data_IF_668503142236
#
_entry.id   IF_668503142236
#
_cell.length_a   1.000
_cell.length_b   1.000
_cell.length_c   1.000
_cell.angle_alpha   90.00
_cell.angle_beta   90.00
_cell.angle_gamma   90.00
#
_symmetry.space_group_name_H-M   'P 1'
#
loop_
_entity.id
_entity.type
_entity.pdbx_description
1 polymer ?
#
# COMPACT_ATOMS: atom_id res chain seq x y z
N UNK A 1 -11.14 -3.52 -1.41
CA UNK A 1 -11.51 -3.56 -0.37
C UNK A 1 -11.88 -2.19 -0.61
N UNK A 2 -13.31 -1.39 0.59
CA UNK A 2 -13.37 -0.18 0.91
C UNK A 2 -12.48 0.16 2.07
N UNK A 3 -11.94 1.32 1.36
CA UNK A 3 -11.02 1.66 2.73
C UNK A 3 -11.21 3.18 3.12
N UNK A 4 -12.61 3.40 2.53
CA UNK A 4 -13.15 4.91 2.59
C UNK A 4 -12.78 5.70 4.26
N UNK A 5 -13.38 4.38 5.15
CA UNK A 5 -13.82 5.05 6.82
C UNK A 5 -12.33 5.09 7.54
N UNK A 6 -10.94 4.68 6.73
CA UNK A 6 -9.81 4.94 7.40
C UNK A 6 -9.05 6.13 6.64
N UNK A 7 -9.26 6.79 5.48
CA UNK A 7 -8.90 7.92 4.94
C UNK A 7 -9.17 8.98 5.81
N UNK A 8 -8.06 9.76 6.82
CA UNK A 8 -7.98 11.22 7.48
C UNK A 8 -8.36 12.47 6.63
N UNK A 9 -8.02 12.01 5.43
CA UNK A 9 -7.81 13.21 4.47
C UNK A 9 -9.21 13.19 3.58
N UNK A 10 -10.35 14.40 3.92
CA UNK A 10 -11.47 13.86 3.39
C UNK A 10 -11.57 13.90 1.88
N UNK A 11 -10.44 14.98 1.40
CA UNK A 11 -10.60 14.57 -0.09
C UNK A 11 -9.18 13.45 -0.57
N UNK A 12 -8.79 12.95 0.02
CA UNK A 12 -7.56 12.07 -0.71
C UNK A 12 -8.58 10.64 -1.21
N UNK A 13 -9.63 10.14 -0.83
CA UNK A 13 -10.12 8.64 -1.34
C UNK A 13 -10.81 9.52 -2.82
N UNK A 14 -11.24 10.89 -2.97
CA UNK A 14 -11.37 11.38 -4.52
C UNK A 14 -10.05 11.27 -5.31
N UNK A 15 -9.00 11.88 -4.68
CA UNK A 15 -7.63 11.47 -5.62
C UNK A 15 -6.68 10.15 -5.24
N UNK A 16 -7.56 8.95 -5.10
CA UNK A 16 -6.71 7.77 -4.75
C UNK A 16 -6.73 7.29 -6.47
N UNK A 17 -5.20 6.55 -6.26
CA UNK A 17 -4.59 5.38 -6.93
C UNK A 17 -4.25 4.42 -6.35
N UNK A 18 -4.10 3.23 -7.78
CA UNK A 18 -3.81 2.02 -7.00
C UNK A 18 -2.98 1.38 -7.41
N UNK A 19 -1.75 1.03 -6.86
CA UNK A 19 -0.43 0.66 -7.72
C UNK A 19 0.04 -0.91 -7.45
N UNK A 20 -0.27 -2.00 -8.07
CA UNK A 20 0.48 -3.24 -7.89
C UNK A 20 1.79 -3.48 -7.64
N UNK A 21 2.99 -4.01 -6.66
CA UNK A 21 4.47 -3.65 -6.84
C UNK A 21 4.29 -5.01 -6.25
N UNK A 22 5.53 -5.73 -6.89
CA UNK A 22 6.39 -6.81 -6.91
C UNK A 22 7.57 -6.70 -6.09
N UNK A 23 7.37 -7.09 -4.77
CA UNK A 23 8.81 -7.32 -4.03
C UNK A 23 9.42 -8.80 -3.72
N UNK A 24 10.53 -8.54 -4.41
CA UNK A 24 11.55 -10.47 -4.52
C UNK A 24 12.60 -9.89 -4.15
N UNK A 25 13.50 -11.08 -3.38
CA UNK A 25 15.32 -10.68 -3.24
C UNK A 25 15.41 -10.00 -1.88
N UNK A 26 14.60 -9.69 -0.74
CA UNK A 26 14.42 -8.63 0.09
C UNK A 26 15.27 -9.78 1.41
N UNK A 27 15.90 -9.05 2.16
CA UNK A 27 16.42 -9.69 3.28
C UNK A 27 15.56 -10.69 3.94
N UNK A 28 14.43 -10.25 4.36
CA UNK A 28 13.40 -11.15 4.96
C UNK A 28 12.63 -11.98 3.72
N UNK A 29 12.58 -12.80 4.07
CA UNK A 29 11.38 -13.65 3.08
C UNK A 29 9.92 -13.56 3.63
N UNK A 30 9.63 -12.86 4.31
CA UNK A 30 8.16 -12.49 4.86
C UNK A 30 7.84 -11.71 3.87
N UNK A 31 9.22 -10.37 3.49
CA UNK A 31 8.29 -8.95 2.75
C UNK A 31 8.86 -9.55 1.82
N UNK A 32 8.97 -10.46 0.50
CA UNK A 32 8.55 -10.90 -0.48
C UNK A 32 7.54 -11.19 -1.07
N UNK A 33 6.66 -10.53 -1.70
CA UNK A 33 5.01 -11.06 -2.30
C UNK A 33 5.16 -10.13 -3.47
N UNK A 34 3.28 -10.43 -3.55
CA UNK A 34 2.85 -9.24 -4.37
C UNK A 34 1.79 -8.49 -3.51
N UNK A 35 2.33 -6.87 -3.72
CA UNK A 35 1.69 -5.63 -2.68
C UNK A 35 0.76 -4.97 -3.68
N UNK A 36 -0.49 -4.54 -2.73
CA UNK A 36 -1.49 -3.26 -3.13
C UNK A 36 -1.01 -2.09 -2.87
N UNK A 37 -0.86 -1.22 -3.00
CA UNK A 37 -0.29 0.20 -2.48
C UNK A 37 -1.92 1.42 -2.83
N UNK A 38 -2.94 1.84 -2.19
CA UNK A 38 -3.40 2.84 -1.99
C UNK A 38 -3.14 3.84 -1.77
N UNK A 39 -3.07 5.23 -2.74
CA UNK A 39 -2.23 6.35 -2.43
C UNK A 39 -3.26 7.24 -2.65
N UNK A 40 -2.93 8.44 -2.55
CA UNK A 40 -3.17 9.86 -2.76
C UNK A 40 -2.53 10.39 -3.78
N UNK A 41 -3.00 10.72 -5.17
CA UNK A 41 -1.77 11.29 -5.90
C UNK A 41 -1.52 12.77 -6.40
N UNK A 42 -2.50 13.81 -5.51
CA UNK A 42 -2.49 14.94 -4.81
C UNK A 42 -1.38 15.31 -4.55
N UNK A 43 -0.50 15.59 -4.52
CA UNK A 43 0.92 15.60 -4.02
C UNK A 43 1.04 17.08 -3.73
N UNK A 44 0.34 18.11 -4.52
CA UNK A 44 0.56 19.55 -4.38
C UNK A 44 -0.87 20.11 -3.47
N UNK A 45 -1.72 19.07 -2.81
CA UNK A 45 -2.94 19.40 -2.18
C UNK A 45 -2.66 18.99 -0.73
N UNK A 46 -1.89 18.10 -0.87
CA UNK A 46 -1.81 16.98 0.72
C UNK A 46 -0.59 16.77 1.23
N UNK A 47 -0.42 16.37 2.22
CA UNK A 47 1.26 16.96 3.37
C UNK A 47 1.54 15.73 2.22
N UNK A 48 2.74 15.66 2.63
CA UNK A 48 3.40 14.31 2.24
C UNK A 48 4.03 13.77 3.78
N UNK A 49 3.65 12.48 3.13
CA UNK A 49 3.57 11.31 4.46
C UNK A 49 5.01 10.59 4.14
N UNK A 50 5.66 10.73 5.65
CA UNK A 50 7.27 10.40 5.67
C UNK A 50 7.07 8.96 6.04
N UNK A 51 6.06 8.60 6.84
CA UNK A 51 5.87 7.08 7.16
C UNK A 51 5.77 6.25 6.06
N UNK A 52 6.09 6.29 5.21
CA UNK A 52 5.84 4.87 4.60
C UNK A 52 7.14 4.79 3.80
N UNK A 53 7.61 3.26 3.78
CA UNK A 53 8.82 2.83 3.94
C UNK A 53 9.18 3.08 2.37
N UNK A 54 10.63 3.18 1.99
CA UNK A 54 11.05 4.17 0.43
C UNK A 54 10.89 2.97 -0.43
N UNK A 55 10.77 1.55 0.16
CA UNK A 55 10.50 0.01 -0.71
C UNK A 55 9.17 0.43 -1.80
N UNK A 56 7.81 0.99 -1.27
CA UNK A 56 6.89 1.22 -1.49
C UNK A 56 7.22 2.89 -2.16
N UNK A 57 8.47 3.65 -2.60
CA UNK A 57 8.08 4.92 -3.08
C UNK A 57 8.39 4.74 -4.20
N UNK A 58 8.29 5.33 -5.10
CA UNK A 58 8.69 5.13 -6.69
C UNK A 58 9.87 6.37 -6.80
N UNK A 59 10.74 6.44 -7.43
CA UNK A 59 12.21 6.98 -7.11
C UNK A 59 12.04 8.44 -6.71
N UNK A 60 11.03 9.28 -7.25
CA UNK A 60 10.44 10.90 -6.72
C UNK A 60 9.47 10.93 -6.30
N UNK A 61 8.56 9.91 -6.20
CA UNK A 61 7.25 10.40 -5.46
C UNK A 61 6.94 9.55 -3.97
N UNK A 62 7.10 10.55 -3.01
CA UNK A 62 6.93 10.30 -1.66
C UNK A 62 5.33 10.18 -1.71
N UNK A 63 4.73 9.77 -0.84
CA UNK A 63 3.01 9.54 -1.17
C UNK A 63 2.58 10.61 -0.32
N UNK A 64 1.40 11.16 -0.65
CA UNK A 64 1.00 12.23 0.15
C UNK A 64 -0.51 11.68 0.51
N UNK A 65 -0.74 12.41 1.86
CA UNK A 65 -1.95 11.99 2.66
C UNK A 65 -1.79 10.37 3.02
N UNK A 66 -3.01 9.98 2.87
CA UNK A 66 -3.24 8.50 3.16
C UNK A 66 -2.52 7.39 2.45
N UNK A 67 -1.83 6.83 3.27
CA UNK A 67 -1.31 5.47 1.99
C UNK A 67 -2.18 4.02 3.05
N UNK A 68 -2.44 3.11 1.83
CA UNK A 68 -2.85 1.96 2.86
C UNK A 68 -2.43 0.57 1.52
N UNK A 69 -1.04 0.28 2.35
CA UNK A 69 -0.13 -1.23 1.67
C UNK A 69 -0.95 -2.38 2.34
N UNK A 70 -1.32 -3.32 1.53
CA UNK A 70 -1.68 -4.75 1.99
C UNK A 70 -0.85 -5.66 0.72
N UNK A 71 -0.44 -6.27 1.68
CA UNK A 71 0.37 -8.16 0.97
C UNK A 71 -0.72 -8.71 0.56
N UNK A 72 -0.84 -9.17 -0.75
CA UNK A 72 -1.63 -9.96 -1.09
C UNK A 72 -0.96 -11.25 -0.57
N UNK A 73 -2.08 -12.46 -0.23
CA UNK A 73 -1.83 -13.87 0.71
C UNK A 73 -1.28 -14.74 -0.94
N UNK A 74 -0.16 -15.68 -0.87
CA UNK A 74 0.29 -16.18 -2.10
C UNK A 74 -0.68 -17.13 -2.55
N UNK A 75 -1.63 -16.80 -3.65
CA UNK A 75 -2.32 -17.30 -4.72
C UNK A 75 -3.83 -18.47 -3.98
N UNK A 76 -4.46 -18.40 -2.82
CA UNK A 76 -5.31 -18.75 -2.69
C UNK A 76 -6.41 -18.08 -3.59
N UNK A 77 -6.66 -18.16 -4.62
CA UNK A 77 -8.15 -17.55 -4.97
C UNK A 77 -8.89 -18.06 -4.45
N UNK A 78 -10.31 -17.34 -4.16
CA UNK A 78 -11.46 -17.90 -3.43
C UNK A 78 -12.13 -17.99 -4.85
N UNK A 79 -13.18 -19.01 -4.95
CA UNK A 79 -13.99 -19.38 -5.97
C UNK A 79 -14.47 -18.25 -6.56
N UNK A 80 -14.34 -17.32 -6.38
CA UNK A 80 -14.49 -15.96 -6.72
C UNK A 80 -13.39 -15.02 -7.70
N UNK A 81 -12.22 -15.77 -7.55
CA UNK A 81 -11.32 -15.21 -7.85
C UNK A 81 -10.09 -14.06 -7.08
N UNK A 82 -10.66 -13.87 -5.80
CA UNK A 82 -10.53 -12.97 -4.52
C UNK A 82 -9.24 -13.49 -3.54
N UNK A 83 -7.86 -12.76 -3.99
CA UNK A 83 -6.93 -13.23 -2.75
C UNK A 83 -6.98 -12.70 -1.53
N UNK A 84 -6.97 -13.27 -0.49
CA UNK A 84 -6.84 -12.99 0.70
C UNK A 84 -5.81 -11.73 1.17
N UNK A 85 -6.08 -11.29 2.07
CA UNK A 85 -5.29 -10.62 2.65
C UNK A 85 -4.29 -11.04 3.75
N UNK A 86 -3.14 -10.44 3.84
CA UNK A 86 -1.61 -10.87 4.85
C UNK A 86 -1.93 -9.98 5.68
N UNK A 87 -1.81 -10.16 6.82
CA UNK A 87 -1.66 -9.47 8.17
C UNK A 87 -0.22 -9.07 7.87
N UNK A 88 0.10 -8.00 8.34
CA UNK A 88 1.34 -7.90 8.32
C UNK A 88 2.13 -7.71 9.44
N UNK A 89 3.54 -8.10 10.03
CA UNK A 89 4.18 -8.16 11.14
C UNK A 89 4.48 -6.78 11.86
N UNK A 90 4.41 -5.59 13.03
CA UNK A 90 4.60 -4.75 12.83
C UNK A 90 6.71 -4.26 12.79
N UNK A 91 7.12 -5.19 12.93
CA UNK A 91 8.50 -4.83 12.32
C UNK A 91 8.64 -4.79 10.84
N UNK A 92 7.90 -4.70 9.98
CA UNK A 92 8.19 -3.69 8.85
C UNK A 92 8.18 -3.11 9.02
N UNK A 93 7.38 -2.30 9.54
CA UNK A 93 7.22 -0.58 9.72
C UNK A 93 8.25 0.07 10.36
N UNK A 94 9.50 -0.40 11.30
CA UNK A 94 10.43 0.07 11.81
C UNK A 94 11.40 -0.02 10.60
#
# INVERSE_FOLDING_TARGET
>A
PDLRAFWKVPRGWEFRDLEQMTSEGQPNEAWNGVYLKWFSFALDDLPENSSVPLIFCREYRLAAGDVFIVKLAPQEHDEQGWTAYEDFLPEFLE
#
